data_IF_059623780618
#
_entry.id   IF_059623780618
#
_cell.length_a   1.000
_cell.length_b   1.000
_cell.length_c   1.000
_cell.angle_alpha   90.00
_cell.angle_beta   90.00
_cell.angle_gamma   90.00
#
_symmetry.space_group_name_H-M   'P 1'
#
loop_
_entity.id
_entity.type
_entity.pdbx_description
1 polymer ?
#
# COMPACT_ATOMS: atom_id res chain seq x y z
N UNK A 1 15.92 -7.33 0.84
CA UNK A 1 14.68 -8.12 0.20
C UNK A 1 13.90 -6.51 0.21
N UNK A 2 13.62 -6.15 -1.23
CA UNK A 2 12.94 -5.38 -1.55
C UNK A 2 11.73 -5.34 -1.64
N UNK A 3 10.89 -4.44 -2.09
CA UNK A 3 8.87 -4.15 -2.47
C UNK A 3 8.83 -5.55 -3.60
N UNK A 4 9.71 -5.07 -4.98
CA UNK A 4 9.47 -6.62 -5.84
C UNK A 4 9.76 -7.64 -5.54
N UNK A 5 11.08 -7.77 -4.97
CA UNK A 5 11.47 -9.09 -4.11
C UNK A 5 10.54 -9.56 -3.66
N UNK A 6 9.61 -8.73 -2.51
CA UNK A 6 8.35 -9.46 -1.75
C UNK A 6 7.40 -9.84 -2.56
N UNK A 7 6.59 -8.97 -3.31
CA UNK A 7 6.11 -9.27 -4.36
C UNK A 7 5.92 -10.67 -5.04
N UNK A 8 7.22 -10.78 -5.60
CA UNK A 8 7.49 -11.49 -6.61
C UNK A 8 7.57 -13.08 -6.08
N UNK A 9 7.90 -13.14 -4.60
CA UNK A 9 8.21 -14.36 -4.02
C UNK A 9 7.04 -15.04 -3.76
N UNK A 10 5.77 -13.89 -3.50
CA UNK A 10 4.37 -14.12 -3.46
C UNK A 10 3.49 -14.65 -4.58
N UNK A 11 3.89 -14.01 -5.85
CA UNK A 11 3.60 -14.30 -6.84
C UNK A 11 3.91 -15.54 -7.47
N UNK A 12 5.47 -16.13 -7.11
CA UNK A 12 5.98 -16.93 -7.38
C UNK A 12 5.58 -18.60 -6.43
N UNK A 13 4.89 -17.83 -5.67
CA UNK A 13 4.38 -19.01 -4.36
C UNK A 13 2.62 -18.81 -4.63
N UNK A 14 1.58 -18.01 -5.21
CA UNK A 14 0.26 -18.19 -5.20
C UNK A 14 0.34 -18.08 -6.62
N UNK A 15 0.90 -18.13 -7.83
CA UNK A 15 0.45 -17.96 -9.34
C UNK A 15 -0.52 -16.64 -9.31
N UNK A 16 -0.96 -17.18 -10.19
CA UNK A 16 -2.20 -15.92 -11.23
C UNK A 16 -2.66 -15.45 -9.91
N UNK A 17 -2.97 -16.19 -9.07
CA UNK A 17 -4.35 -15.90 -8.00
C UNK A 17 -3.77 -14.50 -6.90
N UNK A 18 -2.98 -14.66 -6.57
CA UNK A 18 -2.42 -14.09 -5.65
C UNK A 18 -2.62 -12.37 -6.31
N UNK A 19 -2.85 -11.82 -5.16
CA UNK A 19 -3.92 -10.54 -5.51
C UNK A 19 -3.76 -9.02 -5.22
N UNK A 20 -1.65 -8.61 -5.83
CA UNK A 20 -1.24 -8.22 -5.42
C UNK A 20 -0.28 -7.89 -6.30
N UNK A 21 0.10 -6.49 -7.04
CA UNK A 21 1.12 -6.05 -8.04
C UNK A 21 2.00 -4.54 -7.97
N UNK A 22 3.20 -5.22 -8.26
CA UNK A 22 3.98 -3.51 -8.27
C UNK A 22 3.17 -3.04 -9.57
N UNK A 23 3.26 -1.15 -8.45
CA UNK A 23 2.51 0.11 -9.37
C UNK A 23 3.90 0.55 -10.52
N UNK A 24 4.19 -0.03 -11.87
CA UNK A 24 4.97 0.12 -12.97
C UNK A 24 4.57 1.94 -13.15
N UNK A 25 3.33 1.72 -13.91
CA UNK A 25 2.69 2.61 -14.30
C UNK A 25 1.73 3.34 -13.01
N UNK A 26 1.29 4.89 -13.78
CA UNK A 26 0.58 5.15 -13.09
C UNK A 26 0.66 5.97 -11.51
N UNK A 27 1.73 6.01 -10.98
CA UNK A 27 2.24 6.00 -9.66
C UNK A 27 1.87 7.40 -9.14
N UNK A 28 1.78 8.46 -9.99
CA UNK A 28 1.62 9.58 -9.97
C UNK A 28 -0.11 9.97 -9.46
N UNK A 29 -1.09 9.12 -9.99
CA UNK A 29 -2.34 8.80 -10.13
C UNK A 29 -2.81 8.50 -8.79
N UNK A 30 -2.10 7.37 -8.22
CA UNK A 30 -2.17 6.86 -6.64
C UNK A 30 -1.64 8.14 -5.88
N UNK A 31 -0.68 8.70 -5.84
CA UNK A 31 -0.37 9.96 -5.37
C UNK A 31 -1.11 10.62 -4.94
N UNK A 32 -1.44 11.50 -6.40
CA UNK A 32 -2.78 12.41 -6.23
C UNK A 32 -3.77 12.13 -4.95
N UNK A 33 -4.45 10.94 -5.78
CA UNK A 33 -5.78 10.30 -4.98
C UNK A 33 -5.84 10.36 -3.60
N UNK A 34 -3.98 9.99 -2.93
CA UNK A 34 -4.15 9.80 -1.61
C UNK A 34 -4.08 11.39 -0.92
N UNK A 35 -3.09 12.34 -1.51
CA UNK A 35 -2.97 13.62 -1.50
C UNK A 35 -4.37 14.40 -1.28
N UNK A 36 -5.25 13.64 -2.06
CA UNK A 36 -6.82 14.37 -2.12
C UNK A 36 -8.07 13.72 -1.10
N UNK A 37 -7.50 12.66 -0.80
CA UNK A 37 -8.31 11.73 0.63
C UNK A 37 -7.75 12.70 1.64
N UNK A 38 -6.50 12.59 1.95
CA UNK A 38 -5.38 13.37 3.41
C UNK A 38 -6.46 14.27 3.98
N UNK A 39 -6.57 14.54 5.17
CA UNK A 39 -6.95 15.40 5.66
C UNK A 39 -5.65 16.14 5.75
N UNK A 40 -5.66 17.94 5.79
CA UNK A 40 -4.77 18.62 6.40
C UNK A 40 -3.69 18.87 7.18
N UNK A 41 -4.10 17.25 7.93
CA UNK A 41 -3.21 17.44 9.56
C UNK A 41 -2.12 16.18 9.17
N UNK A 42 -2.37 15.11 8.05
CA UNK A 42 -1.76 14.26 7.75
C UNK A 42 0.32 14.02 7.37
N UNK A 43 0.76 13.50 7.95
CA UNK A 43 2.44 13.88 7.38
C UNK A 43 3.24 13.50 6.44
N UNK A 44 2.04 13.78 5.28
CA UNK A 44 2.52 13.03 3.78
C UNK A 44 2.64 14.19 3.39
N UNK A 45 2.06 15.37 3.73
CA UNK A 45 2.44 16.80 3.06
C UNK A 45 3.12 17.40 2.79
N UNK A 46 4.78 17.34 3.86
CA UNK A 46 5.72 17.72 3.06
C UNK A 46 6.28 16.39 2.91
N UNK A 47 6.25 15.24 3.32
CA UNK A 47 7.06 13.84 2.49
C UNK A 47 7.12 13.63 0.88
N UNK A 48 8.75 13.09 0.23
CA UNK A 48 8.30 12.09 -0.52
C UNK A 48 7.46 10.96 -0.64
N UNK A 49 6.77 10.58 -1.88
CA UNK A 49 5.44 9.67 -1.59
C UNK A 49 5.81 9.00 -2.90
N UNK A 50 5.83 7.43 -2.55
CA UNK A 50 6.00 6.86 -3.68
C UNK A 50 5.10 5.79 -3.90
N UNK A 51 4.32 5.49 -4.21
CA UNK A 51 3.26 4.19 -4.45
C UNK A 51 4.42 3.04 -5.33
N UNK A 52 4.02 1.89 -4.58
CA UNK A 52 5.03 1.02 -4.95
C UNK A 52 4.20 -0.49 -4.98
N UNK A 53 3.12 -0.95 -4.71
CA UNK A 53 2.34 -1.86 -5.28
C UNK A 53 0.53 -1.58 -4.65
N UNK A 54 0.14 -2.29 -5.49
CA UNK A 54 -1.53 -2.19 -5.23
C UNK A 54 -1.90 -3.88 -5.23
N UNK A 55 -3.25 -3.44 -4.99
CA UNK A 55 -3.90 -4.89 -4.74
C UNK A 55 -4.65 -4.59 -6.08
N UNK A 56 -5.43 -5.88 -6.46
CA UNK A 56 -6.26 -6.35 -8.01
C UNK A 56 -7.37 -6.63 -6.83
N UNK A 57 -7.38 -6.93 -5.79
CA UNK A 57 -8.99 -6.88 -5.29
C UNK A 57 -9.30 -6.15 -4.53
N UNK A 58 -8.92 -5.36 -4.28
CA UNK A 58 -9.37 -3.99 -4.03
C UNK A 58 -8.89 -2.51 -4.03
N UNK A 59 -9.03 -1.64 -3.32
CA UNK A 59 -8.57 0.08 -3.80
C UNK A 59 -7.29 0.24 -2.25
N UNK A 60 -6.31 -1.16 -2.23
CA UNK A 60 -5.90 -1.03 -1.11
C UNK A 60 -4.19 -1.04 -2.19
N UNK A 61 -3.61 0.63 -1.61
CA UNK A 61 -2.68 0.99 -2.51
C UNK A 61 -0.85 0.95 -1.25
N UNK A 62 -0.23 0.55 -1.14
CA UNK A 62 1.34 0.46 -0.50
C UNK A 62 2.36 1.52 -1.29
N UNK A 63 2.57 2.22 0.06
CA UNK A 63 3.06 3.25 0.04
C UNK A 63 4.75 3.49 0.68
N UNK A 64 5.71 3.98 -0.08
CA UNK A 64 7.04 4.24 0.78
C UNK A 64 6.82 6.20 1.41
N UNK A 65 6.59 6.55 2.17
CA UNK A 65 6.51 7.67 2.49
C UNK A 65 7.91 8.03 3.41
N UNK A 66 8.52 8.73 2.70
CA UNK A 66 10.23 9.45 3.45
C UNK A 66 9.92 10.69 3.52
N UNK A 67 10.50 11.33 4.79
CA UNK A 67 10.67 12.66 5.15
C UNK A 67 12.32 12.81 5.77
N UNK A 68 12.77 13.92 6.02
CA UNK A 68 14.01 14.21 6.94
C UNK A 68 14.55 13.18 7.88
N UNK A 69 13.10 12.67 8.46
CA UNK A 69 14.38 11.46 9.20
C UNK A 69 13.63 10.06 9.55
N UNK A 70 12.74 10.12 8.92
CA UNK A 70 12.10 8.64 8.47
C UNK A 70 11.73 7.43 7.22
N UNK A 71 12.08 6.34 7.02
CA UNK A 71 11.02 5.97 5.89
C UNK A 71 9.88 5.18 6.73
N UNK A 72 8.92 5.44 6.16
CA UNK A 72 7.29 4.89 6.57
C UNK A 72 6.81 3.87 5.37
N UNK A 73 6.32 2.61 5.45
CA UNK A 73 5.71 1.96 4.76
C UNK A 73 4.14 1.95 4.91
N UNK A 74 3.16 2.04 4.11
CA UNK A 74 1.60 2.15 5.35
C UNK A 74 0.83 1.89 3.45
N UNK A 75 0.01 1.01 4.00
CA UNK A 75 -1.01 0.53 2.92
C UNK A 75 -2.00 1.33 3.53
N UNK A 76 -2.43 1.95 2.25
CA UNK A 76 -3.94 2.99 2.41
C UNK A 76 -4.98 2.50 1.65
N UNK A 77 -6.24 2.24 2.21
CA UNK A 77 -7.08 2.22 1.51
C UNK A 77 -7.97 3.32 0.75
N UNK A 78 -7.76 3.23 -0.63
CA UNK A 78 -8.49 4.82 -1.34
C UNK A 78 -9.43 4.27 -1.38
N UNK A 79 -10.67 5.43 -1.22
CA UNK A 79 -11.96 5.66 -1.32
C UNK A 79 -12.51 5.89 -2.22
N UNK A 80 -11.58 6.90 -2.96
CA UNK A 80 -11.72 7.54 -4.64
C UNK A 80 -13.17 8.57 -4.23
N UNK A 81 -13.11 8.89 -2.91
CA UNK A 81 -14.20 10.04 -2.55
C UNK A 81 -13.63 11.11 -1.63
N UNK A 82 -13.81 12.85 -1.52
CA UNK A 82 -13.47 13.92 -0.67
C UNK A 82 -13.70 13.32 0.42
N UNK A 83 -13.14 12.39 1.02
CA UNK A 83 -13.40 12.26 2.16
C UNK A 83 -12.72 12.56 3.34
N UNK A 84 -12.47 14.04 3.94
CA UNK A 84 -12.44 14.78 4.77
C UNK A 84 -12.19 14.65 6.49
N UNK A 85 -12.87 13.63 6.57
CA UNK A 85 -13.28 12.81 7.86
C UNK A 85 -12.08 12.51 8.66
N UNK A 86 -12.27 12.88 10.01
CA UNK A 86 -10.77 12.85 10.78
C UNK A 86 -10.68 11.28 10.68
N UNK A 87 -9.53 11.23 10.51
CA UNK A 87 -8.79 9.13 10.30
C UNK A 87 -9.43 8.63 9.07
N UNK A 88 -9.62 9.16 8.20
CA UNK A 88 -9.70 9.52 6.68
C UNK A 88 -8.29 9.75 5.52
N UNK A 89 -8.15 9.02 4.75
CA UNK A 89 -7.99 7.70 4.86
C UNK A 89 -7.39 6.72 5.89
N UNK A 90 -7.79 5.46 6.02
CA UNK A 90 -6.95 4.65 6.81
C UNK A 90 -6.24 4.02 6.53
N UNK A 91 -5.17 3.83 6.92
CA UNK A 91 -4.16 3.26 6.94
C UNK A 91 -3.62 1.91 8.34
N UNK A 92 -2.38 0.88 7.29
CA UNK A 92 -1.66 0.21 8.07
C UNK A 92 -0.31 0.53 7.87
N UNK A 93 0.56 1.14 9.07
CA UNK A 93 1.84 1.37 9.12
C UNK A 93 2.84 -0.22 9.41
N UNK A 94 4.28 0.07 8.81
CA UNK A 94 5.08 -1.02 8.51
C UNK A 94 5.86 -1.08 9.37
N UNK A 95 6.75 -1.81 9.90
CA UNK A 95 8.32 -1.54 10.45
C UNK A 95 9.32 -1.42 8.94
N UNK A 96 8.78 -2.87 8.32
CA UNK A 96 10.04 -3.29 7.07
C UNK A 96 8.71 -4.19 6.03
N UNK A 97 9.84 -4.59 5.38
CA UNK A 97 9.54 -4.97 4.38
C UNK A 97 8.89 -6.56 4.56
N UNK A 98 9.65 -7.37 5.54
CA UNK A 98 9.31 -8.39 5.81
C UNK A 98 8.06 -8.61 6.52
N UNK A 99 8.02 -7.59 7.78
CA UNK A 99 6.26 -7.38 7.85
C UNK A 99 5.16 -7.16 7.09
N UNK A 100 5.43 -6.51 6.02
CA UNK A 100 4.71 -6.32 4.52
C UNK A 100 4.52 -7.18 4.03
N UNK A 101 5.27 -8.10 3.45
CA UNK A 101 5.44 -9.39 3.03
C UNK A 101 4.96 -10.37 3.52
N UNK A 102 4.63 -10.19 5.21
CA UNK A 102 4.03 -11.53 6.14
C UNK A 102 2.64 -11.14 5.79
N UNK A 103 2.12 -9.92 5.91
CA UNK A 103 1.00 -8.99 5.93
C UNK A 103 0.29 -9.78 4.78
N UNK A 104 0.53 -9.44 3.81
CA UNK A 104 -0.25 -9.59 2.10
C UNK A 104 -0.64 -11.30 2.29
N UNK A 105 0.60 -11.80 2.59
CA UNK A 105 0.43 -13.13 2.55
C UNK A 105 -0.52 -13.83 3.28
N UNK A 106 -0.55 -13.42 4.66
CA UNK A 106 -1.66 -13.84 5.61
C UNK A 106 -3.18 -13.22 5.56
N UNK A 107 -3.28 -11.99 4.60
CA UNK A 107 -4.47 -11.85 4.34
C UNK A 107 -4.98 -12.00 3.30
N UNK A 108 -3.91 -13.12 2.36
CA UNK A 108 -4.12 -13.55 1.24
C UNK A 108 -4.84 -15.03 1.69
N UNK A 109 -4.02 -15.86 1.85
CA UNK A 109 -4.71 -17.08 2.70
C UNK A 109 -6.21 -16.72 3.43
N UNK A 110 -6.50 -16.03 4.01
CA UNK A 110 -7.61 -15.65 4.92
C UNK A 110 -8.49 -15.02 4.40
N UNK A 111 -8.59 -14.42 3.07
CA UNK A 111 -9.39 -13.93 2.10
C UNK A 111 -9.68 -14.91 1.02
N UNK A 112 -8.85 -15.95 0.58
CA UNK A 112 -8.79 -16.75 -0.76
C UNK A 112 -8.31 -17.94 -0.32
N UNK A 113 -8.18 -18.46 0.29
CA UNK A 113 -7.64 -19.80 0.43
C UNK A 113 -8.58 -20.44 1.65
N UNK A 114 -9.74 -20.79 1.30
CA UNK A 114 -10.31 -22.04 2.18
C UNK A 114 -9.60 -23.29 2.70
N UNK A 115 -9.59 -23.05 3.80
CA UNK A 115 -8.83 -23.90 4.80
C UNK A 115 -9.69 -24.85 6.02
#
# INVERSE_FOLDING_TARGET
MTIEEAIKELEEKYGEDFNWGIVSDSKNYFINELKSELSNADAVENAEVIALARSYSNDDVLFLIENNAKKEYRIYHLTYSKSNAEGFPRYIEFEDISSIREYLEKSFISDYIDI
#
